data_IF_799792813355
#
_entry.id   IF_799792813355
#
_cell.length_a   1.000
_cell.length_b   1.000
_cell.length_c   1.000
_cell.angle_alpha   90.00
_cell.angle_beta   90.00
_cell.angle_gamma   90.00
#
_symmetry.space_group_name_H-M   'P 1'
#
loop_
_entity.id
_entity.type
_entity.pdbx_description
1 polymer ?
#
# COMPACT_ATOMS: atom_id res chain seq x y z
N UNK A 1 2.59 -18.71 -5.41
CA UNK A 1 1.56 -19.11 -6.14
C UNK A 1 0.34 -18.45 -5.83
N UNK A 2 -0.55 -18.26 -6.93
CA UNK A 2 -1.73 -17.24 -7.33
C UNK A 2 -3.37 -18.04 -7.14
N UNK A 3 -4.04 -17.39 -6.37
CA UNK A 3 -5.10 -18.21 -6.27
C UNK A 3 -6.29 -16.68 -7.05
N UNK A 4 -6.68 -17.65 -7.79
CA UNK A 4 -7.90 -16.76 -8.39
C UNK A 4 -9.12 -17.09 -7.12
N UNK A 5 -9.87 -16.01 -6.59
CA UNK A 5 -10.69 -15.67 -5.51
C UNK A 5 -12.05 -15.51 -6.49
N UNK A 6 -12.14 -15.12 -7.26
CA UNK A 6 -13.13 -14.01 -8.15
C UNK A 6 -14.27 -14.61 -8.52
N UNK A 7 -13.52 -16.24 -9.09
CA UNK A 7 -14.58 -16.83 -9.82
C UNK A 7 -15.37 -16.85 -10.95
N UNK A 8 -14.93 -15.25 -11.58
CA UNK A 8 -15.12 -14.95 -13.11
C UNK A 8 -13.87 -14.16 -13.49
N UNK A 9 -13.59 -13.87 -14.55
CA UNK A 9 -12.39 -12.87 -14.81
C UNK A 9 -12.90 -11.90 -15.88
N UNK A 10 -14.11 -11.02 -15.12
CA UNK A 10 -14.47 -9.77 -16.22
C UNK A 10 -12.91 -9.66 -17.16
N UNK A 11 -12.94 -9.33 -18.60
CA UNK A 11 -12.34 -8.96 -19.16
C UNK A 11 -11.22 -6.93 -19.16
N UNK A 12 -11.80 -5.89 -18.49
CA UNK A 12 -11.18 -4.74 -18.39
C UNK A 12 -10.95 -4.36 -16.94
N UNK A 13 -9.78 -3.77 -17.13
CA UNK A 13 -9.37 -3.26 -15.63
C UNK A 13 -8.68 -2.12 -16.14
N UNK A 14 -8.27 -1.14 -15.80
CA UNK A 14 -7.08 -0.04 -15.67
C UNK A 14 -5.94 0.16 -14.64
N UNK A 15 -6.36 -0.55 -13.41
CA UNK A 15 -5.32 -0.52 -12.47
C UNK A 15 -5.01 -2.23 -11.43
N UNK A 16 -4.54 -1.99 -10.80
CA UNK A 16 -3.77 -3.34 -9.98
C UNK A 16 -3.70 -2.71 -8.78
N UNK A 17 -4.44 -2.91 -7.70
CA UNK A 17 -3.91 -2.76 -6.44
C UNK A 17 -3.01 -3.92 -6.07
N UNK A 18 -1.80 -3.80 -5.53
CA UNK A 18 -0.86 -4.60 -4.92
C UNK A 18 -0.64 -4.61 -3.46
N UNK A 19 -1.65 -5.15 -2.72
CA UNK A 19 -0.81 -5.25 -0.97
C UNK A 19 -0.23 -6.11 -0.92
N UNK A 20 1.08 -5.81 -0.06
CA UNK A 20 1.76 -6.72 0.40
C UNK A 20 1.88 -6.84 2.11
N UNK A 21 2.53 -7.97 2.94
CA UNK A 21 3.01 -7.97 4.00
C UNK A 21 1.90 -7.28 5.24
N UNK A 22 0.12 -7.34 4.69
CA UNK A 22 -0.84 -6.42 5.71
C UNK A 22 -1.46 -7.33 6.62
N UNK A 23 -1.81 -6.61 7.62
CA UNK A 23 -2.79 -7.06 8.60
C UNK A 23 -3.92 -7.13 8.12
N UNK A 24 -4.87 -8.33 8.69
CA UNK A 24 -6.28 -7.85 8.37
C UNK A 24 -6.98 -6.97 8.30
N UNK A 25 -6.57 -5.64 8.91
CA UNK A 25 -7.42 -4.14 9.08
C UNK A 25 -7.59 -4.01 7.74
N UNK A 26 -6.36 -3.79 7.27
CA UNK A 26 -6.35 -3.40 5.95
C UNK A 26 -6.56 -3.90 4.88
N UNK A 27 -7.27 -5.78 4.98
CA UNK A 27 -7.58 -5.95 4.36
C UNK A 27 -9.21 -5.40 4.33
N UNK A 28 -9.66 -5.69 5.45
CA UNK A 28 -11.15 -5.01 5.55
C UNK A 28 -11.45 -3.69 5.28
N UNK A 29 -10.57 -2.62 5.41
CA UNK A 29 -10.56 -1.24 5.25
C UNK A 29 -10.76 -1.45 3.77
N UNK A 30 -9.85 -1.74 2.90
CA UNK A 30 -9.80 -2.16 1.83
C UNK A 30 -11.28 -2.46 1.00
N UNK A 31 -11.81 -3.59 1.27
CA UNK A 31 -13.30 -4.16 1.26
C UNK A 31 -14.18 -3.42 1.28
N UNK A 32 -14.44 -2.91 2.41
CA UNK A 32 -15.23 -1.85 2.54
C UNK A 32 -15.38 -0.40 1.69
N UNK A 33 -14.24 -0.15 1.32
CA UNK A 33 -13.56 1.57 0.39
C UNK A 33 -14.63 0.82 -0.49
N UNK A 34 -14.04 -0.71 -1.08
CA UNK A 34 -14.24 -0.56 -2.52
C UNK A 34 -16.36 -0.66 -2.54
N UNK A 35 -16.60 -1.57 -1.88
CA UNK A 35 -18.52 -1.54 -1.74
C UNK A 35 -18.80 -0.13 -1.17
N UNK A 36 -18.20 0.38 -0.52
CA UNK A 36 -18.89 2.27 -0.41
C UNK A 36 -18.97 2.57 -1.89
N UNK A 37 -17.88 2.70 -2.65
CA UNK A 37 -17.72 3.42 -3.36
C UNK A 37 -18.30 2.79 -4.68
N UNK A 38 -18.74 1.52 -4.82
CA UNK A 38 -19.21 0.57 -5.41
C UNK A 38 -18.49 0.74 -6.97
N UNK A 39 -17.24 0.30 -6.42
CA UNK A 39 -16.59 0.43 -7.91
C UNK A 39 -16.02 -1.44 -8.12
N UNK A 40 -16.04 -1.52 -8.96
CA UNK A 40 -16.09 -3.00 -9.71
C UNK A 40 -14.47 -3.14 -9.40
N UNK A 41 -14.68 -4.76 -9.03
CA UNK A 41 -13.22 -5.62 -8.60
C UNK A 41 -13.43 -6.41 -9.24
N UNK A 42 -12.83 -6.67 -11.04
CA UNK A 42 -13.16 -7.35 -11.94
C UNK A 42 -12.14 -8.97 -11.85
N UNK A 43 -10.92 -8.83 -11.25
CA UNK A 43 -10.31 -9.85 -10.53
C UNK A 43 -9.64 -9.85 -9.29
N UNK A 44 -9.65 -11.17 -8.32
CA UNK A 44 -9.09 -10.80 -7.26
C UNK A 44 -8.22 -11.91 -7.30
N UNK A 45 -6.66 -11.54 -7.39
CA UNK A 45 -6.15 -13.04 -6.95
C UNK A 45 -5.40 -12.75 -5.08
N UNK A 46 -5.14 -14.06 -4.70
CA UNK A 46 -4.43 -14.28 -3.43
C UNK A 46 -2.85 -14.85 -3.72
N UNK A 47 -1.94 -13.44 -3.36
CA UNK A 47 -0.66 -14.04 -3.69
C UNK A 47 0.10 -14.13 -2.57
N UNK A 48 1.71 -15.05 -2.58
CA UNK A 48 2.47 -14.67 -1.41
C UNK A 48 1.99 -13.57 -1.02
N UNK A 49 2.07 -13.50 0.61
CA UNK A 49 2.89 -12.39 1.13
C UNK A 49 1.17 -11.11 0.76
N UNK A 50 0.41 -11.21 0.40
CA UNK A 50 -0.62 -10.87 0.09
C UNK A 50 -1.82 -10.96 -1.12
N UNK A 51 -2.32 -9.74 -1.54
CA UNK A 51 -4.16 -9.79 -2.85
C UNK A 51 -3.60 -8.75 -3.33
N UNK A 52 -4.18 -9.24 -4.55
CA UNK A 52 -4.09 -8.36 -5.92
C UNK A 52 -5.08 -8.01 -6.28
N UNK A 53 -5.88 -6.88 -6.47
CA UNK A 53 -6.74 -6.62 -6.98
C UNK A 53 -7.13 -5.99 -8.36
N UNK A 54 -7.69 -6.51 -9.48
CA UNK A 54 -8.01 -5.90 -10.30
C UNK A 54 -8.86 -4.96 -10.42
N UNK A 55 -8.93 -3.81 -10.94
CA UNK A 55 -10.16 -3.01 -11.04
C UNK A 55 -9.84 -1.53 -12.04
N UNK A 56 -11.76 -1.23 -12.20
CA UNK A 56 -11.98 -0.67 -13.45
C UNK A 56 -11.33 0.84 -12.98
N UNK A 57 -11.20 1.18 -12.17
CA UNK A 57 -11.09 2.44 -11.70
C UNK A 57 -9.91 2.67 -11.57
N UNK A 58 -9.02 3.58 -12.34
CA UNK A 58 -7.56 3.79 -11.77
C UNK A 58 -7.45 5.04 -10.62
N UNK A 59 -7.75 6.14 -11.23
CA UNK A 59 -8.23 7.25 -10.05
C UNK A 59 -8.55 6.81 -8.68
N UNK A 60 -10.00 5.92 -8.52
CA UNK A 60 -10.04 5.29 -7.38
C UNK A 60 -8.95 4.57 -6.70
N UNK A 61 -8.45 3.53 -7.39
CA UNK A 61 -7.25 2.69 -6.65
C UNK A 61 -5.78 3.60 -6.38
N UNK A 62 -5.56 5.10 -7.52
CA UNK A 62 -4.74 5.64 -6.67
C UNK A 62 -4.66 6.35 -5.43
N UNK A 63 -5.90 7.21 -5.01
CA UNK A 63 -6.67 7.53 -4.63
C UNK A 63 -6.59 7.03 -2.91
N UNK A 64 -7.25 5.53 -3.06
CA UNK A 64 -7.40 4.58 -2.14
C UNK A 64 -5.57 3.98 -1.50
N UNK A 65 -4.79 4.09 -2.49
CA UNK A 65 -3.29 3.40 -1.94
C UNK A 65 -2.73 4.91 -1.09
N UNK A 66 -3.26 6.33 -1.59
CA UNK A 66 -2.76 7.37 -0.85
C UNK A 66 -3.44 7.24 0.77
N UNK A 67 -4.38 6.34 0.73
CA UNK A 67 -5.57 6.80 1.86
C UNK A 67 -4.79 6.09 2.82
N UNK A 68 -4.65 4.45 1.98
CA UNK A 68 -3.56 3.44 2.89
C UNK A 68 -2.70 3.58 3.46
N UNK A 69 -1.61 4.54 2.83
CA UNK A 69 -0.58 4.58 2.96
C UNK A 69 -0.42 5.72 4.37
N UNK A 70 -1.45 7.17 3.88
CA UNK A 70 -1.83 8.02 5.15
C UNK A 70 -2.32 7.39 7.10
N UNK A 71 -3.53 6.18 6.34
CA UNK A 71 -4.00 5.38 7.60
C UNK A 71 -3.57 4.58 8.42
N UNK A 72 -2.57 3.29 7.75
CA UNK A 72 -1.91 2.36 8.19
C UNK A 72 -0.30 2.85 8.09
N UNK A 73 0.20 3.44 7.06
CA UNK A 73 1.55 3.59 7.18
C UNK A 73 1.95 2.58 6.59
N UNK A 74 3.10 3.07 5.43
CA UNK A 74 3.77 1.69 4.57
C UNK A 74 4.40 2.21 3.19
N UNK A 75 4.93 1.67 2.52
CA UNK A 75 5.27 1.64 1.32
C UNK A 75 4.57 1.95 0.29
N UNK A 76 4.25 3.00 -0.56
CA UNK A 76 3.53 3.63 -1.73
C UNK A 76 3.98 3.76 -2.50
N UNK A 77 3.94 2.36 -3.98
CA UNK A 77 4.61 2.78 -5.08
C UNK A 77 3.18 2.63 -6.24
N UNK A 78 3.39 4.07 -7.13
CA UNK A 78 2.77 3.83 -8.10
C UNK A 78 3.49 3.82 -9.58
N UNK A 79 3.54 3.00 -10.45
CA UNK A 79 4.16 2.37 -11.94
C UNK A 79 2.84 2.83 -12.76
N UNK A 80 3.09 3.09 -14.06
CA UNK A 80 2.07 3.00 -15.01
C UNK A 80 2.86 2.26 -16.23
N UNK A 81 1.92 2.13 -17.07
CA UNK A 81 2.34 1.00 -18.46
C UNK A 81 1.59 1.55 -19.41
N UNK A 82 1.85 1.75 -20.73
CA UNK A 82 0.90 1.75 -21.93
C UNK A 82 0.43 0.41 -22.01
N UNK A 83 -1.10 0.51 -21.99
CA UNK A 83 -1.66 -0.89 -22.64
C UNK A 83 -2.40 -0.23 -23.94
N UNK A 84 -2.30 0.53 -24.78
CA UNK A 84 -2.84 0.67 -25.69
C UNK A 84 -2.79 1.66 -26.21
N UNK A 85 -4.00 2.37 -27.50
CA UNK A 85 -4.66 3.22 -28.23
C UNK A 85 -6.02 3.34 -27.92
N UNK A 86 -7.27 3.71 -27.26
CA UNK A 86 -8.02 3.90 -28.13
C UNK A 86 -8.63 5.45 -28.30
N UNK A 87 -9.20 5.41 -29.44
CA UNK A 87 -9.97 6.51 -29.71
C UNK A 87 -8.69 7.67 -29.77
N UNK A 88 -7.84 7.36 -30.39
CA UNK A 88 -6.51 8.40 -30.52
C UNK A 88 -5.90 8.88 -29.49
N UNK A 89 -6.59 8.16 -28.41
CA UNK A 89 -5.98 8.62 -26.75
C UNK A 89 -4.75 7.63 -26.45
N UNK A 90 -3.67 7.89 -25.57
CA UNK A 90 -3.25 6.31 -25.18
C UNK A 90 -3.31 6.02 -23.59
N UNK A 91 -3.67 4.71 -23.53
CA UNK A 91 -4.67 4.44 -22.17
C UNK A 91 -3.53 3.72 -21.72
N UNK A 92 -3.49 3.80 -20.45
CA UNK A 92 -2.18 3.35 -19.02
C UNK A 92 -2.84 2.71 -18.74
N UNK A 93 -1.93 1.61 -18.00
CA UNK A 93 -2.71 0.68 -16.69
C UNK A 93 -2.03 1.20 -15.59
N UNK A 94 -2.07 1.03 -14.13
CA UNK A 94 -1.72 1.09 -12.86
C UNK A 94 -1.61 0.37 -12.10
N UNK A 95 -0.45 0.53 -11.73
CA UNK A 95 0.17 -0.36 -10.88
C UNK A 95 0.43 0.47 -9.64
N UNK A 96 -0.87 0.27 -8.40
CA UNK A 96 -0.43 0.71 -7.24
C UNK A 96 0.21 -0.35 -6.14
N UNK A 97 1.19 -0.33 -5.66
CA UNK A 97 1.76 -0.84 -4.78
C UNK A 97 2.07 -0.74 -3.26
N UNK A 98 0.58 -1.17 -2.57
CA UNK A 98 1.22 -0.78 -1.25
C UNK A 98 1.43 -1.78 -0.24
N UNK A 99 2.61 -1.67 1.01
CA UNK A 99 3.31 -2.57 1.64
C UNK A 99 2.76 -1.96 2.54
N UNK A 100 2.41 -2.21 3.76
CA UNK A 100 2.15 -2.02 5.26
C UNK A 100 3.82 -1.88 5.92
N UNK A 101 4.53 -0.93 6.70
CA UNK A 101 5.17 -0.93 7.34
C UNK A 101 4.94 -1.92 8.49
N UNK A 102 5.97 -2.58 9.02
CA UNK A 102 6.14 -3.64 9.69
C UNK A 102 6.60 -3.07 11.57
N UNK A 103 5.82 -1.77 11.60
CA UNK A 103 5.42 -0.88 12.89
C UNK A 103 4.78 0.08 12.80
N UNK A 104 4.27 0.20 13.87
CA UNK A 104 2.85 1.59 13.87
C UNK A 104 3.38 2.92 14.72
N UNK A 105 2.96 3.68 14.69
CA UNK A 105 2.81 5.59 15.27
C UNK A 105 3.20 4.68 16.28
N UNK A 106 3.75 5.39 17.10
CA UNK A 106 3.85 4.95 18.91
C UNK A 106 4.65 3.94 19.64
N UNK A 107 4.91 3.10 18.24
CA UNK A 107 6.11 1.69 18.83
C UNK A 107 7.20 2.31 18.99
N UNK A 108 8.16 1.74 19.29
CA UNK A 108 9.85 1.93 19.82
C UNK A 108 9.86 1.23 18.74
N UNK A 109 11.69 1.70 18.14
CA UNK A 109 11.90 1.36 16.95
C UNK A 109 13.90 1.34 17.29
N UNK A 110 14.35 0.71 16.36
CA UNK A 110 15.78 0.78 16.64
C UNK A 110 16.23 1.11 15.28
N UNK A 111 17.39 2.10 15.16
CA UNK A 111 17.60 2.97 13.99
C UNK A 111 19.38 3.30 14.19
N UNK A 112 19.77 3.30 13.65
CA UNK A 112 21.35 3.32 13.61
C UNK A 112 21.80 3.18 15.03
N UNK A 113 21.45 2.18 15.68
CA UNK A 113 21.66 1.44 16.76
C UNK A 113 21.23 2.61 18.24
N UNK A 114 20.42 3.20 17.64
CA UNK A 114 19.23 4.20 18.58
C UNK A 114 18.09 3.62 18.78
N UNK A 115 17.95 3.67 20.32
CA UNK A 115 16.30 3.60 20.31
C UNK A 115 15.32 5.16 19.68
N UNK A 116 14.41 4.43 19.63
CA UNK A 116 13.41 5.66 18.70
C UNK A 116 11.95 5.69 18.95
N UNK A 117 11.24 6.73 18.52
CA UNK A 117 10.10 6.25 19.31
C UNK A 117 9.35 6.51 17.52
N UNK A 118 8.30 6.14 16.69
CA UNK A 118 7.60 6.66 15.49
C UNK A 118 6.57 7.34 16.18
N UNK A 119 7.02 9.16 15.70
CA UNK A 119 5.64 9.76 16.37
C UNK A 119 5.01 10.19 14.38
N UNK A 120 5.89 9.88 13.62
CA UNK A 120 4.76 10.09 12.29
C UNK A 120 5.19 8.72 11.56
N UNK A 121 3.58 8.09 10.92
CA UNK A 121 4.10 7.41 10.13
C UNK A 121 2.93 7.05 8.76
N UNK A 122 3.33 7.90 7.77
CA UNK A 122 2.01 8.37 6.74
C UNK A 122 3.32 8.56 5.21
N UNK A 123 2.75 9.68 4.97
CA UNK A 123 3.81 9.92 3.67
C UNK A 123 5.23 10.13 3.93
N UNK A 124 5.03 10.31 5.33
CA UNK A 124 6.80 10.08 6.18
C UNK A 124 6.93 9.52 7.09
N UNK A 125 7.90 8.97 7.45
CA UNK A 125 8.69 8.29 8.52
C UNK A 125 9.49 9.51 9.54
N UNK A 126 9.15 9.56 10.59
CA UNK A 126 9.47 10.57 11.12
C UNK A 126 9.64 9.90 12.86
N UNK A 127 11.05 9.75 13.43
CA UNK A 127 11.83 9.11 14.32
C UNK A 127 12.23 9.76 15.19
N UNK A 128 12.10 9.53 16.69
CA UNK A 128 12.76 11.01 17.94
C UNK A 128 13.53 10.41 18.49
N UNK A 129 14.48 10.34 18.90
CA UNK A 129 15.22 9.93 20.15
C UNK A 129 15.07 10.39 21.16
N UNK A 130 15.38 9.57 22.27
CA UNK A 130 15.63 10.32 23.31
C UNK A 130 15.44 11.65 24.00
N UNK A 131 16.75 12.35 22.96
CA UNK A 131 16.71 13.82 23.10
C UNK A 131 16.48 14.76 22.83
N UNK A 132 14.97 14.28 22.39
CA UNK A 132 14.13 14.98 21.23
C UNK A 132 14.36 15.03 20.13
N UNK A 133 15.49 15.14 19.44
CA UNK A 133 15.71 14.98 18.20
C UNK A 133 14.95 14.25 16.82
N UNK A 134 14.41 15.01 16.21
CA UNK A 134 13.71 14.32 14.86
C UNK A 134 14.67 13.53 13.53
N UNK A 135 14.28 12.52 13.40
CA UNK A 135 14.73 12.44 12.01
C UNK A 135 13.88 11.55 11.17
N UNK A 136 13.99 12.01 9.73
CA UNK A 136 12.91 11.51 8.72
C UNK A 136 14.03 10.47 7.96
N UNK A 137 13.11 9.69 7.88
CA UNK A 137 13.69 8.52 7.27
C UNK A 137 13.06 7.96 6.12
N UNK A 138 13.73 7.73 4.92
CA UNK A 138 12.74 7.95 3.90
C UNK A 138 12.39 6.32 3.57
N UNK A 139 11.13 6.18 3.22
CA UNK A 139 10.74 4.59 3.15
C UNK A 139 11.70 3.97 2.55
N UNK A 140 12.30 4.10 1.54
CA UNK A 140 13.73 3.19 0.22
C UNK A 140 14.72 2.73 1.73
N UNK A 141 14.82 2.98 3.00
CA UNK A 141 15.57 3.20 4.06
C UNK A 141 14.80 2.19 5.40
N UNK A 142 13.45 1.48 4.82
CA UNK A 142 12.59 1.24 6.16
C UNK A 142 13.35 -0.05 6.75
N UNK A 143 13.59 -0.58 5.89
CA UNK A 143 14.41 -2.07 6.23
C UNK A 143 15.61 -1.57 7.47
N UNK A 144 16.19 -0.67 7.48
CA UNK A 144 16.83 -0.17 8.57
C UNK A 144 16.49 0.27 9.88
N UNK A 145 15.02 0.08 10.15
CA UNK A 145 14.31 0.39 11.22
C UNK A 145 13.69 -0.84 11.87
N UNK A 146 13.94 -1.65 13.26
CA UNK A 146 13.61 -2.30 13.56
C UNK A 146 12.32 -2.25 14.92
N UNK A 147 11.26 -3.26 14.73
CA UNK A 147 10.74 -2.86 15.58
C UNK A 147 11.51 -3.18 16.76
N UNK A 148 11.01 -3.06 18.33
CA UNK A 148 11.83 -3.40 19.88
C UNK A 148 10.78 -4.22 19.88
N UNK A 149 11.02 -5.45 20.47
CA UNK A 149 10.04 -5.82 21.18
C UNK A 149 10.30 -5.96 22.40
N UNK A 150 9.05 -5.44 23.52
CA UNK A 150 8.68 -5.69 24.62
C UNK A 150 8.38 -6.48 25.42
#
# INVERSE_FOLDING_TARGET
MVRDITGKHPQYYEAILQLRDIAQEVVDYVETEFMRAKIPITKALEVKNGLDFYVADSQFTKSLGQRLQEKFGGELVLTASLYGVKKDREVYRVTVLFREAPFRKGDMVEYKGEPCLVIVLGKEIILQQKNGKKMHVKYREIGKIKKIES
#
